data_IF_186348794803
#
_entry.id   IF_186348794803
#
_cell.length_a   1.000
_cell.length_b   1.000
_cell.length_c   1.000
_cell.angle_alpha   90.00
_cell.angle_beta   90.00
_cell.angle_gamma   90.00
#
_symmetry.space_group_name_H-M   'P 1'
#
loop_
_entity.id
_entity.type
_entity.pdbx_description
1 polymer ?
2 non-polymer ?
3 water ?
#
# COMPACT_ATOMS: atom_id res chain seq x y z
N UNK A 14 -22.54 15.68 -28.82
CA UNK A 14 -21.10 15.77 -28.65
C UNK A 14 -20.71 15.40 -27.22
N UNK A 15 -21.70 15.28 -26.34
CA UNK A 15 -21.45 15.03 -24.93
C UNK A 15 -22.60 14.25 -24.34
N UNK A 16 -22.29 13.10 -23.73
CA UNK A 16 -23.27 12.29 -23.01
C UNK A 16 -23.05 12.48 -21.51
N UNK A 17 -24.14 12.71 -20.79
CA UNK A 17 -24.09 13.09 -19.38
C UNK A 17 -24.81 12.04 -18.54
N UNK A 18 -24.40 11.93 -17.29
CA UNK A 18 -25.05 11.06 -16.31
C UNK A 18 -24.64 11.48 -14.91
N UNK A 19 -25.58 11.44 -13.98
CA UNK A 19 -25.37 11.85 -12.60
C UNK A 19 -25.30 10.62 -11.70
N UNK A 20 -24.30 10.60 -10.83
CA UNK A 20 -24.07 9.49 -9.89
C UNK A 20 -24.37 9.99 -8.48
N UNK A 21 -25.18 9.22 -7.76
CA UNK A 21 -25.46 9.54 -6.37
C UNK A 21 -24.43 8.86 -5.46
N UNK A 22 -24.24 9.37 -4.25
CA UNK A 22 -23.20 8.81 -3.38
C UNK A 22 -23.54 7.40 -2.91
N UNK A 23 -22.50 6.59 -2.75
CA UNK A 23 -22.65 5.22 -2.26
C UNK A 23 -21.40 4.82 -1.49
N UNK A 24 -21.59 4.30 -0.29
CA UNK A 24 -20.49 3.81 0.53
C UNK A 24 -19.72 4.89 1.26
N UNK A 25 -19.85 6.15 0.86
CA UNK A 25 -19.15 7.25 1.52
C UNK A 25 -19.65 8.56 0.92
N UNK A 26 -19.34 9.65 1.61
CA UNK A 26 -19.76 10.98 1.18
C UNK A 26 -21.27 11.08 1.02
N UNK A 27 -22.02 10.34 1.83
CA UNK A 27 -23.48 10.29 1.72
C UNK A 27 -24.19 11.14 2.75
N UNK A 28 -23.47 11.78 3.68
CA UNK A 28 -24.05 12.64 4.70
C UNK A 28 -23.11 13.83 4.89
N UNK A 29 -23.36 14.91 4.16
CA UNK A 29 -22.49 16.07 4.13
C UNK A 29 -23.24 17.32 4.55
N UNK A 30 -22.48 18.32 5.00
CA UNK A 30 -23.03 19.63 5.34
C UNK A 30 -22.86 20.59 4.17
N UNK A 31 -23.72 21.60 4.13
CA UNK A 31 -23.64 22.56 3.03
C UNK A 31 -22.27 23.22 2.97
N UNK A 32 -21.71 23.57 4.13
CA UNK A 32 -20.35 24.13 4.15
C UNK A 32 -19.36 23.16 3.53
N UNK A 33 -19.40 21.89 3.96
CA UNK A 33 -18.52 20.89 3.38
C UNK A 33 -18.70 20.80 1.87
N UNK A 34 -19.94 20.83 1.40
CA UNK A 34 -20.20 20.78 -0.04
C UNK A 34 -19.55 21.97 -0.73
N UNK A 35 -19.75 23.17 -0.18
CA UNK A 35 -19.10 24.36 -0.75
C UNK A 35 -17.59 24.21 -0.77
N UNK A 36 -17.02 23.63 0.30
CA UNK A 36 -15.58 23.38 0.31
C UNK A 36 -15.18 22.45 -0.83
N UNK A 37 -15.85 21.30 -0.94
CA UNK A 37 -15.59 20.39 -2.06
C UNK A 37 -15.67 21.13 -3.39
N UNK A 38 -16.60 22.07 -3.51
CA UNK A 38 -16.85 22.75 -4.78
C UNK A 38 -15.58 23.45 -5.29
N UNK A 39 -15.03 24.37 -4.50
CA UNK A 39 -13.84 25.09 -4.93
C UNK A 39 -12.65 24.15 -5.11
N UNK A 40 -12.49 23.20 -4.19
CA UNK A 40 -11.41 22.21 -4.32
C UNK A 40 -11.44 21.55 -5.68
N UNK A 41 -12.63 21.17 -6.15
CA UNK A 41 -12.78 20.54 -7.46
C UNK A 41 -12.46 21.49 -8.61
N UNK A 42 -12.30 22.78 -8.33
CA UNK A 42 -11.96 23.75 -9.36
C UNK A 42 -10.59 24.37 -9.17
N UNK A 43 -9.83 23.91 -8.18
CA UNK A 43 -8.47 24.40 -7.96
C UNK A 43 -7.49 23.54 -8.76
N UNK A 44 -6.20 23.71 -8.51
CA UNK A 44 -5.20 22.93 -9.24
C UNK A 44 -5.37 21.44 -9.04
N UNK A 45 -6.05 21.01 -7.96
CA UNK A 45 -6.26 19.60 -7.70
C UNK A 45 -7.09 18.91 -8.76
N UNK A 46 -7.68 19.65 -9.70
CA UNK A 46 -8.61 19.03 -10.64
C UNK A 46 -7.94 17.94 -11.45
N UNK A 47 -6.76 18.24 -12.03
CA UNK A 47 -6.08 17.25 -12.86
C UNK A 47 -5.85 15.96 -12.09
N UNK A 48 -5.43 16.05 -10.84
CA UNK A 48 -5.28 14.84 -10.02
C UNK A 48 -6.63 14.17 -9.80
N UNK A 49 -7.64 14.95 -9.46
CA UNK A 49 -8.96 14.39 -9.18
C UNK A 49 -9.57 13.74 -10.41
N UNK A 50 -9.39 14.35 -11.58
CA UNK A 50 -9.94 13.78 -12.81
C UNK A 50 -9.24 12.47 -13.16
N UNK A 51 -7.90 12.47 -13.16
CA UNK A 51 -7.15 11.28 -13.54
C UNK A 51 -7.43 10.11 -12.61
N UNK A 52 -7.75 10.39 -11.34
CA UNK A 52 -8.06 9.30 -10.41
C UNK A 52 -9.46 8.73 -10.67
N UNK A 53 -10.46 9.60 -10.83
CA UNK A 53 -11.78 9.13 -11.21
C UNK A 53 -11.72 8.31 -12.50
N UNK A 54 -10.94 8.77 -13.48
CA UNK A 54 -10.82 8.02 -14.73
C UNK A 54 -10.24 6.64 -14.49
N UNK A 55 -9.20 6.55 -13.66
CA UNK A 55 -8.60 5.25 -13.36
C UNK A 55 -9.62 4.32 -12.71
N UNK A 56 -10.41 4.85 -11.77
CA UNK A 56 -11.41 4.03 -11.10
C UNK A 56 -12.40 3.46 -12.11
N UNK A 57 -12.82 4.28 -13.09
CA UNK A 57 -13.82 3.87 -14.06
C UNK A 57 -13.32 2.81 -15.04
N UNK A 58 -12.02 2.51 -15.02
CA UNK A 58 -11.45 1.50 -15.91
C UNK A 58 -11.09 0.20 -15.18
N UNK A 59 -11.44 0.08 -13.91
CA UNK A 59 -11.20 -1.16 -13.18
C UNK A 59 -11.98 -2.32 -13.79
N UNK A 60 -11.26 -3.27 -14.39
CA UNK A 60 -11.87 -4.38 -15.10
C UNK A 60 -11.67 -4.32 -16.60
N UNK A 61 -11.39 -3.15 -17.15
CA UNK A 61 -11.05 -3.06 -18.57
C UNK A 61 -9.76 -3.83 -18.83
N UNK A 62 -9.81 -4.75 -19.81
CA UNK A 62 -8.74 -5.71 -20.03
C UNK A 62 -7.61 -5.17 -20.91
N UNK A 63 -7.37 -3.86 -20.89
CA UNK A 63 -6.18 -3.30 -21.54
C UNK A 63 -5.09 -3.19 -20.49
N UNK A 64 -4.15 -4.14 -20.51
CA UNK A 64 -3.13 -4.20 -19.47
C UNK A 64 -2.27 -2.95 -19.43
N UNK A 65 -1.98 -2.36 -20.59
CA UNK A 65 -1.17 -1.14 -20.64
C UNK A 65 -1.93 0.00 -19.99
N UNK A 66 -1.46 0.44 -18.81
CA UNK A 66 -2.17 1.45 -18.05
C UNK A 66 -2.21 2.78 -18.79
N UNK A 67 -1.03 3.39 -19.01
CA UNK A 67 -0.98 4.71 -19.64
C UNK A 67 -1.56 4.69 -21.05
N UNK A 68 -1.53 3.53 -21.72
CA UNK A 68 -2.17 3.43 -23.03
C UNK A 68 -3.65 3.79 -22.94
N UNK A 69 -4.34 3.27 -21.92
CA UNK A 69 -5.79 3.46 -21.80
C UNK A 69 -6.15 4.82 -21.24
N UNK A 70 -5.26 5.43 -20.44
CA UNK A 70 -5.55 6.74 -19.86
C UNK A 70 -5.68 7.80 -20.95
N UNK A 71 -4.98 7.63 -22.07
CA UNK A 71 -5.08 8.60 -23.15
C UNK A 71 -6.29 8.35 -24.03
N UNK A 72 -6.72 7.09 -24.15
CA UNK A 72 -7.84 6.75 -25.01
C UNK A 72 -9.10 7.56 -24.67
N UNK A 73 -9.16 8.17 -23.50
CA UNK A 73 -10.34 8.89 -23.05
C UNK A 73 -10.00 10.38 -22.96
N UNK A 74 -9.86 11.00 -24.13
CA UNK A 74 -9.65 12.44 -24.18
C UNK A 74 -10.92 13.20 -23.86
N UNK A 75 -12.08 12.62 -24.18
CA UNK A 75 -13.34 13.31 -23.98
C UNK A 75 -13.64 13.54 -22.50
N UNK A 76 -13.08 12.71 -21.63
CA UNK A 76 -13.59 12.60 -20.27
C UNK A 76 -13.32 13.86 -19.44
N UNK A 77 -14.31 14.26 -18.67
CA UNK A 77 -14.17 15.29 -17.63
C UNK A 77 -15.22 15.01 -16.57
N UNK A 78 -14.96 15.52 -15.36
CA UNK A 78 -15.86 15.30 -14.23
C UNK A 78 -15.98 16.58 -13.42
N UNK A 79 -17.20 16.87 -12.98
CA UNK A 79 -17.46 18.02 -12.12
C UNK A 79 -18.30 17.57 -10.94
N UNK A 80 -18.24 18.35 -9.87
CA UNK A 80 -18.94 18.07 -8.63
C UNK A 80 -20.21 18.92 -8.59
N UNK A 81 -21.34 18.27 -8.30
CA UNK A 81 -22.63 18.95 -8.29
C UNK A 81 -23.06 19.22 -6.85
N UNK A 82 -23.50 20.45 -6.61
CA UNK A 82 -24.00 20.84 -5.29
C UNK A 82 -25.52 20.66 -5.26
N UNK A 83 -26.01 20.00 -4.21
CA UNK A 83 -27.43 19.89 -3.96
C UNK A 83 -27.70 20.20 -2.49
N UNK A 84 -28.89 20.74 -2.22
CA UNK A 84 -29.24 21.14 -0.86
C UNK A 84 -28.92 20.04 0.14
N UNK A 85 -29.20 18.78 -0.21
CA UNK A 85 -28.93 17.68 0.69
C UNK A 85 -27.45 17.34 0.74
N UNK A 86 -26.81 17.27 -0.44
CA UNK A 86 -25.41 16.89 -0.50
C UNK A 86 -24.84 17.02 -1.89
N UNK A 87 -23.93 16.11 -2.25
CA UNK A 87 -23.20 16.19 -3.50
C UNK A 87 -23.65 15.07 -4.43
N UNK A 88 -23.54 15.34 -5.73
CA UNK A 88 -23.59 14.33 -6.77
C UNK A 88 -22.42 14.55 -7.72
N UNK A 89 -22.02 13.48 -8.40
CA UNK A 89 -20.92 13.54 -9.35
C UNK A 89 -21.47 13.51 -10.76
N UNK A 90 -21.02 14.43 -11.60
CA UNK A 90 -21.40 14.51 -12.99
C UNK A 90 -20.27 13.98 -13.86
N UNK A 91 -20.59 13.04 -14.74
CA UNK A 91 -19.61 12.42 -15.62
C UNK A 91 -19.89 12.82 -17.06
N UNK A 92 -18.86 13.30 -17.76
CA UNK A 92 -18.96 13.69 -19.16
C UNK A 92 -18.12 12.72 -19.98
N UNK A 93 -18.76 12.01 -20.89
CA UNK A 93 -18.10 11.06 -21.78
C UNK A 93 -17.25 10.04 -21.02
N UNK A 94 -17.84 9.30 -20.09
CA UNK A 94 -17.07 8.29 -19.34
C UNK A 94 -16.99 6.99 -20.12
N UNK A 95 -16.15 6.05 -19.66
CA UNK A 95 -16.03 4.77 -20.36
C UNK A 95 -17.32 3.97 -20.34
N UNK A 96 -17.61 3.31 -21.46
CA UNK A 96 -18.85 2.55 -21.57
C UNK A 96 -18.80 1.29 -20.71
N UNK A 97 -17.66 0.59 -20.69
CA UNK A 97 -17.56 -0.67 -19.95
C UNK A 97 -17.90 -0.53 -18.48
N UNK A 98 -18.07 0.69 -17.98
CA UNK A 98 -18.39 0.91 -16.58
C UNK A 98 -19.88 0.97 -16.30
N UNK A 99 -20.73 0.75 -17.31
CA UNK A 99 -22.16 0.84 -17.14
C UNK A 99 -22.84 -0.45 -17.59
N UNK A 100 -24.03 -0.68 -17.04
CA UNK A 100 -24.84 -1.84 -17.35
C UNK A 100 -26.26 -1.32 -17.59
N UNK A 101 -26.67 -1.26 -18.85
CA UNK A 101 -27.99 -0.76 -19.22
C UNK A 101 -28.23 0.65 -18.70
N UNK A 102 -27.19 1.49 -18.77
CA UNK A 102 -27.30 2.87 -18.36
C UNK A 102 -27.07 3.14 -16.88
N UNK A 103 -26.82 2.11 -16.08
CA UNK A 103 -26.55 2.27 -14.66
C UNK A 103 -25.10 1.91 -14.37
N UNK A 104 -24.47 2.67 -13.46
CA UNK A 104 -23.08 2.43 -13.13
C UNK A 104 -22.96 1.20 -12.24
N UNK A 105 -21.91 0.42 -12.46
CA UNK A 105 -21.66 -0.75 -11.61
C UNK A 105 -21.36 -0.26 -10.20
N UNK A 106 -22.04 -0.86 -9.22
CA UNK A 106 -21.89 -0.39 -7.83
C UNK A 106 -20.44 -0.35 -7.41
N UNK A 107 -19.70 -1.43 -7.66
CA UNK A 107 -18.30 -1.49 -7.24
C UNK A 107 -17.52 -0.27 -7.69
N UNK A 108 -17.65 0.08 -8.97
CA UNK A 108 -17.02 1.30 -9.47
C UNK A 108 -17.59 2.53 -8.78
N UNK A 109 -18.92 2.58 -8.64
CA UNK A 109 -19.57 3.72 -8.01
C UNK A 109 -19.02 3.98 -6.61
N UNK A 110 -18.80 2.90 -5.84
CA UNK A 110 -18.25 3.07 -4.50
C UNK A 110 -16.81 3.57 -4.55
N UNK A 111 -15.99 2.99 -5.43
CA UNK A 111 -14.64 3.52 -5.64
C UNK A 111 -14.68 4.95 -6.13
N UNK A 112 -15.70 5.30 -6.93
CA UNK A 112 -15.77 6.65 -7.49
C UNK A 112 -15.88 7.70 -6.38
N UNK A 113 -16.73 7.44 -5.38
CA UNK A 113 -16.85 8.36 -4.27
C UNK A 113 -15.76 8.18 -3.22
N UNK A 114 -15.05 7.05 -3.25
CA UNK A 114 -13.86 6.91 -2.42
C UNK A 114 -12.79 7.90 -2.86
N UNK A 115 -12.69 8.15 -4.17
CA UNK A 115 -11.76 9.17 -4.68
C UNK A 115 -12.23 10.56 -4.24
N UNK A 116 -13.51 10.84 -4.39
CA UNK A 116 -14.06 12.13 -3.95
C UNK A 116 -13.71 12.40 -2.49
N UNK A 117 -13.69 11.35 -1.67
CA UNK A 117 -13.43 11.48 -0.24
C UNK A 117 -11.94 11.72 0.05
N UNK A 118 -11.08 10.79 -0.40
CA UNK A 118 -9.68 10.82 0.01
C UNK A 118 -8.86 11.87 -0.74
N UNK A 119 -9.27 12.25 -1.95
CA UNK A 119 -8.52 13.23 -2.72
C UNK A 119 -8.96 14.65 -2.42
N UNK A 120 -10.27 14.91 -2.47
CA UNK A 120 -10.79 16.25 -2.25
C UNK A 120 -11.02 16.57 -0.79
N UNK A 121 -11.72 15.68 -0.07
CA UNK A 121 -12.06 15.98 1.32
C UNK A 121 -10.83 15.91 2.21
N UNK A 122 -10.00 14.89 2.05
CA UNK A 122 -8.87 14.65 2.94
C UNK A 122 -7.61 15.30 2.38
N UNK A 123 -7.25 14.94 1.14
CA UNK A 123 -5.99 15.39 0.57
C UNK A 123 -5.99 16.89 0.31
N UNK A 124 -7.04 17.41 -0.34
CA UNK A 124 -7.08 18.82 -0.69
C UNK A 124 -7.18 19.74 0.50
N UNK A 125 -7.89 19.32 1.55
CA UNK A 125 -8.04 20.14 2.75
C UNK A 125 -6.93 19.90 3.77
N UNK A 126 -6.09 18.90 3.57
CA UNK A 126 -5.06 18.58 4.55
C UNK A 126 -3.86 19.49 4.40
N UNK A 127 -3.34 19.63 3.18
CA UNK A 127 -2.22 20.55 2.96
C UNK A 127 -2.58 21.96 3.39
N UNK A 128 -3.81 22.38 3.11
CA UNK A 128 -4.34 23.62 3.67
C UNK A 128 -4.22 23.58 5.19
N UNK A 129 -3.23 24.29 5.74
CA UNK A 129 -3.25 24.58 7.17
C UNK A 129 -4.04 25.84 7.47
N UNK A 130 -4.43 26.59 6.44
CA UNK A 130 -5.39 27.67 6.60
C UNK A 130 -6.77 27.09 6.90
N UNK A 131 -7.05 25.88 6.43
CA UNK A 131 -8.33 25.20 6.56
C UNK A 131 -8.42 24.29 7.77
N UNK A 132 -7.49 23.34 7.92
CA UNK A 132 -7.56 22.41 9.04
C UNK A 132 -6.91 22.99 10.29
N UNK A 133 -7.17 22.42 11.48
CA UNK A 133 -6.62 22.99 12.71
C UNK A 133 -5.11 22.86 12.76
N UNK A 134 -4.49 23.36 13.84
CA UNK A 134 -3.06 23.19 14.01
C UNK A 134 -2.74 21.70 13.93
N UNK A 135 -2.15 21.31 12.80
CA UNK A 135 -1.89 19.91 12.46
C UNK A 135 -0.42 19.83 12.06
N UNK A 136 0.46 19.73 13.06
CA UNK A 136 1.89 19.72 12.80
C UNK A 136 2.29 18.47 12.03
N UNK A 137 2.22 18.56 10.69
CA UNK A 137 2.56 17.42 9.84
C UNK A 137 3.97 16.90 10.10
N UNK A 138 4.80 17.66 10.82
CA UNK A 138 6.14 17.22 11.18
C UNK A 138 6.17 16.47 12.51
N UNK A 139 5.10 16.57 13.31
CA UNK A 139 5.03 15.82 14.56
C UNK A 139 4.70 14.37 14.26
N UNK A 140 5.45 13.46 14.90
CA UNK A 140 5.24 12.04 14.64
C UNK A 140 3.88 11.57 15.15
N UNK A 141 3.40 12.15 16.25
CA UNK A 141 2.11 11.74 16.79
C UNK A 141 0.98 12.14 15.85
N UNK A 142 0.99 13.39 15.39
CA UNK A 142 -0.09 13.86 14.52
C UNK A 142 -0.22 12.98 13.28
N UNK A 143 0.92 12.62 12.67
CA UNK A 143 0.88 11.73 11.50
C UNK A 143 0.09 10.47 11.83
N UNK A 144 0.47 9.79 12.91
CA UNK A 144 -0.19 8.54 13.28
C UNK A 144 -1.69 8.76 13.48
N UNK A 145 -2.06 9.76 14.27
CA UNK A 145 -3.47 10.05 14.49
C UNK A 145 -4.18 10.43 13.20
N UNK A 146 -3.48 11.13 12.30
CA UNK A 146 -4.08 11.48 11.02
C UNK A 146 -4.37 10.23 10.20
N UNK A 147 -3.39 9.33 10.08
CA UNK A 147 -3.60 8.06 9.42
C UNK A 147 -4.84 7.36 9.98
N UNK A 148 -4.96 7.35 11.31
CA UNK A 148 -6.15 6.81 11.94
C UNK A 148 -7.41 7.53 11.49
N UNK A 149 -7.40 8.87 11.54
CA UNK A 149 -8.58 9.63 11.14
C UNK A 149 -9.00 9.30 9.72
N UNK A 150 -8.02 9.14 8.82
CA UNK A 150 -8.34 8.81 7.44
C UNK A 150 -9.04 7.46 7.38
N UNK A 151 -8.45 6.45 8.03
CA UNK A 151 -9.04 5.12 8.01
C UNK A 151 -10.45 5.13 8.62
N UNK A 152 -10.61 5.82 9.75
CA UNK A 152 -11.94 5.93 10.34
C UNK A 152 -12.92 6.61 9.39
N UNK A 153 -12.47 7.69 8.74
CA UNK A 153 -13.32 8.39 7.79
C UNK A 153 -13.68 7.49 6.61
N UNK A 154 -12.79 6.56 6.27
CA UNK A 154 -13.06 5.57 5.23
C UNK A 154 -13.93 4.42 5.72
N UNK A 155 -14.45 4.52 6.95
CA UNK A 155 -15.30 3.47 7.52
C UNK A 155 -14.65 2.10 7.38
N UNK A 156 -13.33 2.05 7.60
CA UNK A 156 -12.55 0.83 7.50
C UNK A 156 -12.10 0.30 8.85
N UNK A 157 -12.57 0.88 9.94
CA UNK A 157 -12.23 0.43 11.29
C UNK A 157 -13.51 -0.03 11.97
N UNK A 158 -13.63 -1.33 12.21
CA UNK A 158 -14.83 -1.91 12.80
C UNK A 158 -14.62 -2.15 14.29
N UNK A 159 -15.67 -1.88 15.07
CA UNK A 159 -15.56 -1.90 16.53
C UNK A 159 -15.66 -3.34 17.01
N UNK A 160 -14.75 -3.72 17.90
CA UNK A 160 -14.81 -5.01 18.58
C UNK A 160 -14.84 -6.21 17.65
N UNK A 161 -14.10 -6.16 16.56
CA UNK A 161 -14.06 -7.26 15.59
C UNK A 161 -12.74 -8.00 15.73
N UNK A 162 -12.83 -9.32 15.86
CA UNK A 162 -11.64 -10.14 16.04
C UNK A 162 -10.64 -9.90 14.90
N UNK A 163 -9.34 -9.94 15.20
CA UNK A 163 -8.33 -9.70 14.15
C UNK A 163 -8.37 -10.78 13.09
N UNK A 164 -8.55 -10.36 11.83
CA UNK A 164 -8.59 -11.29 10.71
C UNK A 164 -7.99 -10.70 9.44
N UNK A 165 -7.25 -9.60 9.54
CA UNK A 165 -6.75 -8.88 8.38
C UNK A 165 -5.31 -9.29 8.09
N UNK A 166 -5.04 -9.65 6.84
CA UNK A 166 -3.71 -10.06 6.40
C UNK A 166 -3.29 -9.16 5.25
N UNK A 167 -2.27 -8.34 5.49
CA UNK A 167 -1.71 -7.48 4.45
C UNK A 167 -0.79 -8.31 3.55
N UNK A 168 -0.81 -8.02 2.26
CA UNK A 168 -0.01 -8.75 1.28
C UNK A 168 0.74 -7.76 0.40
N UNK A 169 2.05 -7.96 0.28
CA UNK A 169 2.90 -7.15 -0.58
C UNK A 169 3.51 -8.03 -1.67
N UNK A 170 3.59 -7.48 -2.89
CA UNK A 170 4.10 -8.26 -4.00
C UNK A 170 4.43 -7.37 -5.17
N UNK A 171 5.00 -7.99 -6.20
CA UNK A 171 5.45 -7.25 -7.36
C UNK A 171 4.29 -6.76 -8.21
N UNK A 172 4.52 -5.64 -8.90
CA UNK A 172 3.50 -5.08 -9.77
C UNK A 172 3.12 -6.07 -10.87
N UNK A 173 4.08 -6.43 -11.71
CA UNK A 173 3.87 -7.41 -12.78
C UNK A 173 4.73 -8.63 -12.49
N UNK A 174 4.14 -9.82 -12.60
CA UNK A 174 4.80 -11.07 -12.27
C UNK A 174 4.47 -12.10 -13.33
N UNK A 175 5.31 -13.13 -13.41
CA UNK A 175 5.08 -14.20 -14.37
C UNK A 175 3.83 -14.98 -13.98
N UNK A 176 3.35 -15.80 -14.93
CA UNK A 176 2.18 -16.62 -14.65
C UNK A 176 2.45 -17.59 -13.51
N UNK A 177 3.71 -17.96 -13.29
CA UNK A 177 4.05 -18.92 -12.24
C UNK A 177 3.78 -18.33 -10.86
N UNK A 178 4.35 -17.16 -10.57
CA UNK A 178 4.15 -16.55 -9.27
C UNK A 178 2.69 -16.20 -9.03
N UNK A 179 1.98 -15.79 -10.09
CA UNK A 179 0.58 -15.40 -9.94
C UNK A 179 -0.26 -16.55 -9.42
N UNK A 180 -0.02 -17.77 -9.91
CA UNK A 180 -0.80 -18.92 -9.45
C UNK A 180 -0.55 -19.20 -7.98
N UNK A 181 0.70 -19.11 -7.54
CA UNK A 181 1.00 -19.38 -6.14
C UNK A 181 0.31 -18.38 -5.22
N UNK A 182 0.34 -17.09 -5.58
CA UNK A 182 -0.34 -16.09 -4.77
C UNK A 182 -1.84 -16.35 -4.74
N UNK A 183 -2.43 -16.70 -5.87
CA UNK A 183 -3.83 -17.10 -5.88
C UNK A 183 -4.07 -18.26 -4.91
N UNK A 184 -3.23 -19.28 -4.98
CA UNK A 184 -3.37 -20.44 -4.10
C UNK A 184 -3.28 -20.02 -2.64
N UNK A 185 -2.28 -19.21 -2.29
CA UNK A 185 -2.17 -18.71 -0.93
C UNK A 185 -3.43 -17.96 -0.55
N UNK A 186 -3.94 -17.13 -1.46
CA UNK A 186 -5.18 -16.42 -1.18
C UNK A 186 -6.34 -17.37 -0.91
N UNK A 187 -6.45 -18.42 -1.72
CA UNK A 187 -7.50 -19.41 -1.49
C UNK A 187 -7.40 -20.02 -0.11
N UNK A 188 -6.20 -20.48 0.28
CA UNK A 188 -6.03 -21.05 1.60
C UNK A 188 -6.32 -20.04 2.70
N UNK A 189 -6.04 -18.76 2.45
CA UNK A 189 -6.41 -17.73 3.42
C UNK A 189 -7.92 -17.54 3.47
N UNK A 190 -8.58 -17.57 2.32
CA UNK A 190 -10.03 -17.47 2.30
C UNK A 190 -10.70 -18.66 2.95
N UNK A 191 -10.16 -19.87 2.72
CA UNK A 191 -10.71 -21.06 3.34
C UNK A 191 -10.66 -21.02 4.87
N UNK A 192 -9.90 -20.09 5.45
CA UNK A 192 -9.80 -19.93 6.89
C UNK A 192 -10.42 -18.62 7.37
N UNK A 193 -11.25 -17.99 6.55
CA UNK A 193 -12.03 -16.82 6.96
C UNK A 193 -11.12 -15.64 7.33
N UNK A 194 -10.05 -15.47 6.57
CA UNK A 194 -9.18 -14.30 6.69
C UNK A 194 -9.47 -13.33 5.55
N UNK A 195 -9.39 -12.04 5.85
CA UNK A 195 -9.53 -10.99 4.86
C UNK A 195 -8.15 -10.53 4.40
N UNK A 196 -8.15 -9.71 3.34
CA UNK A 196 -6.91 -9.37 2.64
C UNK A 196 -6.86 -7.88 2.34
N UNK A 197 -5.68 -7.30 2.54
CA UNK A 197 -5.39 -5.90 2.19
C UNK A 197 -4.14 -5.88 1.34
N UNK A 198 -4.17 -5.11 0.25
CA UNK A 198 -3.05 -5.05 -0.68
C UNK A 198 -2.88 -3.63 -1.19
N UNK A 199 -1.91 -3.45 -2.09
CA UNK A 199 -1.62 -2.17 -2.71
C UNK A 199 -2.61 -1.71 -3.75
N UNK A 200 -3.68 -2.46 -3.97
CA UNK A 200 -4.81 -2.04 -4.80
C UNK A 200 -4.52 -2.11 -6.30
N UNK A 201 -3.49 -2.85 -6.71
CA UNK A 201 -3.11 -2.90 -8.10
C UNK A 201 -3.18 -4.31 -8.67
N UNK A 202 -2.53 -4.51 -9.83
CA UNK A 202 -2.52 -5.85 -10.45
C UNK A 202 -1.43 -6.75 -9.85
N UNK A 203 -1.11 -7.84 -10.54
CA UNK A 203 -0.02 -8.70 -10.08
C UNK A 203 -0.30 -9.29 -8.72
N UNK A 204 0.71 -9.26 -7.85
CA UNK A 204 0.60 -9.82 -6.51
C UNK A 204 -0.41 -9.09 -5.64
N UNK A 205 -0.84 -7.89 -6.02
CA UNK A 205 -1.84 -7.13 -5.27
C UNK A 205 -3.27 -7.50 -5.65
N UNK A 206 -3.45 -8.37 -6.63
CA UNK A 206 -4.77 -8.79 -7.09
C UNK A 206 -4.99 -10.29 -6.95
N UNK A 207 -3.94 -11.10 -7.14
CA UNK A 207 -4.10 -12.55 -7.11
C UNK A 207 -4.62 -13.05 -5.76
N UNK A 208 -4.01 -12.70 -4.63
CA UNK A 208 -4.55 -13.20 -3.34
C UNK A 208 -6.01 -12.86 -3.13
N UNK A 209 -6.49 -11.72 -3.63
CA UNK A 209 -7.91 -11.40 -3.51
C UNK A 209 -8.76 -12.35 -4.35
N UNK A 210 -8.38 -12.56 -5.61
CA UNK A 210 -9.14 -13.45 -6.47
C UNK A 210 -9.25 -14.85 -5.88
N UNK A 211 -8.19 -15.30 -5.21
CA UNK A 211 -8.20 -16.60 -4.56
C UNK A 211 -8.99 -16.62 -3.27
N UNK A 212 -8.85 -15.58 -2.45
CA UNK A 212 -9.61 -15.49 -1.22
C UNK A 212 -11.11 -15.45 -1.49
N UNK A 213 -11.53 -14.84 -2.59
CA UNK A 213 -12.95 -14.82 -2.92
C UNK A 213 -13.52 -16.22 -3.06
N UNK A 214 -12.76 -17.13 -3.68
CA UNK A 214 -13.23 -18.50 -3.85
C UNK A 214 -13.38 -19.16 -2.49
N UNK A 215 -12.33 -19.11 -1.67
CA UNK A 215 -12.39 -19.71 -0.34
C UNK A 215 -13.57 -19.20 0.46
N UNK A 216 -13.76 -17.88 0.49
CA UNK A 216 -14.89 -17.32 1.22
C UNK A 216 -16.20 -17.95 0.76
N UNK A 217 -16.38 -18.08 -0.55
CA UNK A 217 -17.58 -18.72 -1.08
C UNK A 217 -17.68 -20.17 -0.60
N UNK A 218 -16.57 -20.92 -0.68
CA UNK A 218 -16.58 -22.31 -0.22
C UNK A 218 -16.93 -22.40 1.26
N UNK A 219 -16.44 -21.46 2.07
CA UNK A 219 -16.74 -21.45 3.49
C UNK A 219 -18.02 -20.71 3.83
N UNK A 220 -18.74 -20.22 2.82
CA UNK A 220 -19.95 -19.43 3.05
C UNK A 220 -19.65 -18.20 3.91
N UNK A 221 -18.44 -17.66 3.79
CA UNK A 221 -18.07 -16.45 4.51
C UNK A 221 -18.77 -15.25 3.87
N UNK A 222 -19.58 -14.54 4.66
CA UNK A 222 -20.50 -13.56 4.10
C UNK A 222 -19.79 -12.28 3.67
N UNK A 223 -19.23 -11.54 4.63
CA UNK A 223 -18.75 -10.18 4.37
C UNK A 223 -17.23 -10.20 4.20
N UNK A 224 -16.81 -10.47 2.98
CA UNK A 224 -15.40 -10.34 2.63
C UNK A 224 -14.99 -8.88 2.67
N UNK A 225 -13.77 -8.62 3.14
CA UNK A 225 -13.19 -7.29 3.13
C UNK A 225 -11.92 -7.33 2.30
N UNK A 226 -11.94 -6.67 1.15
CA UNK A 226 -10.80 -6.60 0.24
C UNK A 226 -10.38 -5.14 0.14
N UNK A 227 -9.38 -4.78 0.94
CA UNK A 227 -8.96 -3.39 1.09
C UNK A 227 -7.81 -3.11 0.14
N UNK A 228 -8.04 -2.21 -0.81
CA UNK A 228 -6.96 -1.66 -1.61
C UNK A 228 -6.49 -0.36 -1.02
N UNK A 229 -5.21 -0.29 -0.69
CA UNK A 229 -4.62 0.89 -0.06
C UNK A 229 -3.56 1.45 -1.01
N UNK A 230 -3.84 2.61 -1.59
CA UNK A 230 -2.99 3.21 -2.62
C UNK A 230 -2.81 4.70 -2.30
N UNK A 231 -2.13 5.40 -3.20
CA UNK A 231 -1.84 6.81 -3.04
C UNK A 231 -2.09 7.52 -4.36
N UNK A 232 -2.22 8.86 -4.33
CA UNK A 232 -2.66 9.58 -5.54
C UNK A 232 -1.77 9.33 -6.76
N UNK A 233 -0.45 9.44 -6.62
CA UNK A 233 0.42 9.32 -7.78
C UNK A 233 0.33 7.93 -8.42
N UNK A 234 0.03 6.90 -7.63
CA UNK A 234 -0.09 5.55 -8.17
C UNK A 234 -1.42 5.37 -8.88
N UNK A 235 -2.52 5.48 -8.13
CA UNK A 235 -3.85 5.25 -8.67
C UNK A 235 -4.17 6.16 -9.85
N UNK A 236 -3.52 7.33 -9.94
CA UNK A 236 -3.73 8.21 -11.08
C UNK A 236 -3.29 7.57 -12.39
N UNK A 237 -2.38 6.59 -12.34
CA UNK A 237 -1.95 5.87 -13.53
C UNK A 237 -2.34 4.39 -13.51
N UNK A 238 -2.61 3.82 -12.35
CA UNK A 238 -2.94 2.40 -12.23
C UNK A 238 -4.37 2.22 -11.73
N UNK A 239 -5.29 1.79 -12.59
CA UNK A 239 -6.63 1.46 -12.11
C UNK A 239 -6.57 0.34 -11.09
N UNK A 240 -7.45 0.37 -10.09
CA UNK A 240 -7.46 -0.71 -9.10
C UNK A 240 -8.04 -1.98 -9.68
N UNK A 241 -7.58 -3.12 -9.16
CA UNK A 241 -8.12 -4.38 -9.61
C UNK A 241 -9.60 -4.47 -9.23
N UNK A 242 -10.40 -5.18 -10.02
CA UNK A 242 -11.86 -5.17 -9.80
C UNK A 242 -12.31 -5.95 -8.58
N UNK A 243 -11.40 -6.56 -7.82
CA UNK A 243 -11.77 -7.27 -6.60
C UNK A 243 -11.87 -6.36 -5.39
N UNK A 244 -11.18 -5.21 -5.41
CA UNK A 244 -11.19 -4.31 -4.27
C UNK A 244 -12.61 -3.82 -4.00
N UNK A 245 -13.10 -4.03 -2.78
CA UNK A 245 -14.41 -3.54 -2.38
C UNK A 245 -14.35 -2.49 -1.28
N UNK A 246 -13.16 -2.13 -0.81
CA UNK A 246 -12.97 -1.02 0.12
C UNK A 246 -11.70 -0.29 -0.31
N UNK A 247 -11.86 0.77 -1.10
CA UNK A 247 -10.73 1.53 -1.62
C UNK A 247 -10.32 2.61 -0.65
N UNK A 248 -9.01 2.81 -0.51
CA UNK A 248 -8.45 3.82 0.39
C UNK A 248 -7.22 4.42 -0.26
N UNK A 249 -7.15 5.75 -0.28
CA UNK A 249 -6.05 6.48 -0.92
C UNK A 249 -5.43 7.36 0.15
N UNK A 250 -4.22 7.00 0.59
CA UNK A 250 -3.51 7.81 1.56
C UNK A 250 -2.79 8.97 0.88
N UNK A 251 -2.48 10.03 1.62
CA UNK A 251 -1.85 11.20 0.98
C UNK A 251 -0.40 10.97 0.57
N UNK A 252 0.43 10.40 1.43
CA UNK A 252 1.84 10.21 1.15
C UNK A 252 2.18 8.73 1.07
N UNK A 253 3.35 8.45 0.47
CA UNK A 253 3.89 7.09 0.49
C UNK A 253 4.09 6.64 1.94
N UNK A 254 4.70 7.50 2.76
CA UNK A 254 5.02 7.13 4.13
C UNK A 254 3.76 6.94 4.96
N UNK A 255 2.67 7.63 4.61
CA UNK A 255 1.41 7.40 5.32
C UNK A 255 0.71 6.13 4.86
N UNK A 256 0.90 5.75 3.59
CA UNK A 256 0.35 4.49 3.11
C UNK A 256 1.01 3.30 3.79
N UNK A 257 2.33 3.35 3.95
CA UNK A 257 3.05 2.25 4.59
C UNK A 257 2.70 2.13 6.07
N UNK A 258 2.55 3.27 6.76
CA UNK A 258 2.13 3.23 8.15
C UNK A 258 0.72 2.68 8.28
N UNK A 259 -0.16 3.02 7.34
CA UNK A 259 -1.49 2.43 7.34
C UNK A 259 -1.42 0.91 7.24
N UNK A 260 -0.62 0.41 6.28
CA UNK A 260 -0.43 -1.04 6.16
C UNK A 260 -0.08 -1.67 7.49
N UNK A 261 0.82 -1.05 8.24
CA UNK A 261 1.37 -1.68 9.44
C UNK A 261 0.34 -1.69 10.56
N UNK A 262 -0.44 -0.61 10.69
CA UNK A 262 -1.29 -0.46 11.87
C UNK A 262 -2.62 -1.19 11.74
N UNK A 263 -3.10 -1.46 10.53
CA UNK A 263 -4.31 -2.24 10.37
C UNK A 263 -4.02 -3.73 10.24
N UNK A 264 -2.81 -4.11 9.87
CA UNK A 264 -2.49 -5.51 9.66
C UNK A 264 -2.46 -6.28 10.97
N UNK A 265 -2.93 -7.53 10.91
CA UNK A 265 -2.68 -8.51 11.95
C UNK A 265 -1.68 -9.57 11.50
N UNK A 266 -1.30 -9.55 10.23
CA UNK A 266 -0.25 -10.39 9.70
C UNK A 266 0.13 -9.87 8.34
N UNK A 267 1.36 -10.18 7.92
CA UNK A 267 1.90 -9.67 6.67
C UNK A 267 2.57 -10.80 5.90
N UNK A 268 2.26 -10.90 4.61
CA UNK A 268 2.85 -11.87 3.71
C UNK A 268 3.52 -11.13 2.57
N UNK A 269 4.76 -11.50 2.26
CA UNK A 269 5.54 -10.85 1.22
C UNK A 269 5.83 -11.86 0.13
N UNK A 270 5.44 -11.53 -1.10
CA UNK A 270 5.77 -12.31 -2.27
C UNK A 270 6.96 -11.72 -3.00
N UNK A 271 7.59 -12.48 -3.88
CA UNK A 271 8.66 -11.91 -4.71
C UNK A 271 8.20 -10.63 -5.42
N UNK A 272 8.92 -9.54 -5.21
CA UNK A 272 8.60 -8.29 -5.88
C UNK A 272 9.83 -7.66 -6.51
N UNK A 273 10.79 -8.50 -6.88
CA UNK A 273 12.04 -7.97 -7.40
C UNK A 273 12.84 -7.33 -6.29
N UNK A 274 13.51 -6.23 -6.61
CA UNK A 274 14.35 -5.57 -5.63
C UNK A 274 13.51 -4.79 -4.63
N UNK A 275 12.35 -4.28 -5.07
CA UNK A 275 11.47 -3.57 -4.15
C UNK A 275 11.15 -4.38 -2.91
N UNK A 276 11.17 -5.71 -3.02
CA UNK A 276 10.93 -6.56 -1.87
C UNK A 276 11.92 -6.27 -0.75
N UNK A 277 13.18 -6.01 -1.11
CA UNK A 277 14.20 -5.69 -0.11
C UNK A 277 13.82 -4.43 0.65
N UNK A 278 13.60 -3.33 -0.07
CA UNK A 278 13.16 -2.09 0.56
C UNK A 278 11.99 -2.34 1.50
N UNK A 279 11.00 -3.09 1.04
CA UNK A 279 9.83 -3.38 1.86
C UNK A 279 10.21 -4.20 3.08
N UNK A 280 11.14 -5.15 2.93
CA UNK A 280 11.52 -5.99 4.06
C UNK A 280 12.32 -5.20 5.09
N UNK A 281 13.26 -4.37 4.64
CA UNK A 281 14.04 -3.56 5.57
C UNK A 281 13.14 -2.67 6.42
N UNK A 282 12.13 -2.06 5.79
CA UNK A 282 11.20 -1.19 6.51
C UNK A 282 10.60 -1.92 7.71
N UNK A 283 10.04 -3.11 7.49
CA UNK A 283 9.42 -3.85 8.57
C UNK A 283 10.42 -4.15 9.68
N UNK A 284 11.58 -4.71 9.32
CA UNK A 284 12.58 -5.03 10.32
C UNK A 284 12.95 -3.79 11.13
N UNK A 285 12.99 -2.62 10.49
CA UNK A 285 13.30 -1.40 11.23
C UNK A 285 12.30 -1.13 12.34
N UNK A 286 11.09 -1.64 12.20
CA UNK A 286 10.07 -1.47 13.23
C UNK A 286 10.10 -2.61 14.24
N UNK A 287 10.17 -3.85 13.74
CA UNK A 287 10.08 -5.00 14.64
C UNK A 287 11.29 -5.11 15.54
N UNK A 288 12.50 -4.94 14.99
CA UNK A 288 13.72 -5.07 15.77
C UNK A 288 13.99 -3.88 16.66
N UNK A 289 13.08 -2.91 16.71
CA UNK A 289 13.16 -1.84 17.70
C UNK A 289 12.88 -2.43 19.08
N UNK A 290 13.75 -2.23 20.07
CA UNK A 290 13.51 -2.82 21.39
C UNK A 290 12.21 -2.38 22.03
N UNK A 291 11.68 -1.21 21.65
CA UNK A 291 10.38 -0.79 22.15
C UNK A 291 9.26 -1.73 21.72
N UNK A 292 9.46 -2.47 20.63
CA UNK A 292 8.44 -3.36 20.10
C UNK A 292 8.74 -4.83 20.40
N UNK A 293 9.61 -5.10 21.38
CA UNK A 293 10.01 -6.48 21.64
C UNK A 293 8.81 -7.36 21.96
N UNK A 294 7.82 -6.83 22.67
CA UNK A 294 6.67 -7.60 23.10
C UNK A 294 5.50 -7.54 22.11
N UNK A 295 5.68 -6.89 20.96
CA UNK A 295 4.63 -6.84 19.97
C UNK A 295 4.48 -8.19 19.27
N UNK A 296 3.31 -8.40 18.67
CA UNK A 296 2.97 -9.64 18.00
C UNK A 296 2.47 -9.28 16.60
N UNK A 297 3.30 -9.52 15.58
CA UNK A 297 2.95 -9.23 14.19
C UNK A 297 3.58 -10.29 13.31
N UNK A 298 2.82 -11.34 12.94
CA UNK A 298 3.40 -12.42 12.13
C UNK A 298 3.86 -11.90 10.77
N UNK A 299 5.01 -12.40 10.32
CA UNK A 299 5.57 -12.04 9.03
C UNK A 299 6.02 -13.31 8.34
N UNK A 300 5.51 -13.56 7.14
CA UNK A 300 5.87 -14.73 6.36
C UNK A 300 6.26 -14.28 4.96
N UNK A 301 7.42 -14.73 4.50
CA UNK A 301 7.87 -14.53 3.13
C UNK A 301 7.76 -15.85 2.40
N UNK A 302 6.96 -15.89 1.33
CA UNK A 302 6.66 -17.13 0.64
C UNK A 302 6.65 -16.89 -0.86
N UNK A 303 6.88 -17.97 -1.61
CA UNK A 303 6.86 -17.94 -3.05
C UNK A 303 6.83 -19.33 -3.64
N UNK A 304 6.61 -19.42 -4.95
CA UNK A 304 6.63 -20.73 -5.62
C UNK A 304 7.98 -21.40 -5.46
N UNK A 305 8.03 -22.66 -5.86
CA UNK A 305 9.27 -23.41 -5.73
C UNK A 305 10.42 -22.72 -6.45
N UNK A 306 10.12 -21.96 -7.51
CA UNK A 306 11.17 -21.35 -8.31
C UNK A 306 11.88 -20.23 -7.56
N UNK A 307 11.18 -19.55 -6.65
CA UNK A 307 11.75 -18.45 -5.87
C UNK A 307 12.57 -18.92 -4.67
N UNK A 308 13.11 -20.13 -4.71
CA UNK A 308 13.91 -20.63 -3.60
C UNK A 308 15.18 -19.79 -3.41
N UNK A 309 16.00 -19.69 -4.46
CA UNK A 309 17.25 -18.95 -4.35
C UNK A 309 17.01 -17.45 -4.19
N UNK A 310 15.94 -16.92 -4.79
CA UNK A 310 15.62 -15.51 -4.61
C UNK A 310 15.53 -15.16 -3.13
N UNK A 311 14.79 -15.96 -2.36
CA UNK A 311 14.68 -15.72 -0.92
C UNK A 311 15.93 -16.15 -0.17
N UNK A 312 16.60 -17.20 -0.64
CA UNK A 312 17.89 -17.57 -0.04
C UNK A 312 18.85 -16.40 -0.08
N UNK A 313 19.08 -15.84 -1.27
CA UNK A 313 19.93 -14.65 -1.40
C UNK A 313 19.46 -13.59 -0.42
N UNK A 314 18.15 -13.32 -0.40
CA UNK A 314 17.64 -12.27 0.46
C UNK A 314 17.85 -12.61 1.94
N UNK A 315 17.88 -13.90 2.28
CA UNK A 315 18.03 -14.28 3.68
C UNK A 315 19.47 -14.09 4.16
N UNK A 316 20.44 -14.61 3.39
CA UNK A 316 21.84 -14.41 3.74
C UNK A 316 22.15 -12.93 3.95
N UNK A 317 21.62 -12.07 3.08
CA UNK A 317 21.85 -10.63 3.22
C UNK A 317 21.39 -10.14 4.59
N UNK A 318 20.17 -10.51 4.98
CA UNK A 318 19.64 -10.07 6.28
C UNK A 318 20.53 -10.57 7.41
N UNK A 319 20.83 -11.87 7.41
CA UNK A 319 21.64 -12.45 8.48
C UNK A 319 23.00 -11.77 8.54
N UNK A 320 23.67 -11.64 7.39
CA UNK A 320 25.03 -11.13 7.36
C UNK A 320 25.12 -9.63 7.65
N UNK A 321 23.99 -8.93 7.78
CA UNK A 321 24.00 -7.51 8.07
C UNK A 321 23.27 -7.15 9.35
N UNK A 322 22.10 -7.74 9.61
CA UNK A 322 21.34 -7.47 10.82
C UNK A 322 21.51 -8.54 11.89
N UNK A 323 22.14 -9.67 11.55
CA UNK A 323 22.38 -10.72 12.51
C UNK A 323 21.26 -11.76 12.53
N UNK A 324 21.61 -12.95 13.03
CA UNK A 324 20.63 -14.02 13.14
C UNK A 324 19.40 -13.60 13.93
N UNK A 325 19.54 -12.57 14.78
CA UNK A 325 18.39 -12.06 15.53
C UNK A 325 17.26 -11.64 14.61
N UNK A 326 17.55 -11.33 13.36
CA UNK A 326 16.51 -10.90 12.44
C UNK A 326 15.47 -11.98 12.19
N UNK A 327 15.88 -13.26 12.26
CA UNK A 327 15.01 -14.36 11.88
C UNK A 327 13.92 -14.69 12.90
N UNK A 328 14.01 -14.14 14.12
CA UNK A 328 12.95 -14.31 15.09
C UNK A 328 11.74 -13.46 14.78
N UNK A 329 11.78 -12.70 13.68
CA UNK A 329 10.69 -11.80 13.29
C UNK A 329 10.09 -12.17 11.95
N UNK A 330 10.62 -13.17 11.26
CA UNK A 330 10.06 -13.60 9.98
C UNK A 330 10.34 -15.08 9.79
N UNK A 331 9.55 -15.69 8.90
CA UNK A 331 9.68 -17.09 8.54
C UNK A 331 9.52 -17.19 7.02
N UNK A 332 10.38 -17.99 6.39
CA UNK A 332 10.32 -18.20 4.95
C UNK A 332 9.68 -19.55 4.67
N UNK A 333 8.68 -19.56 3.80
CA UNK A 333 7.96 -20.77 3.42
C UNK A 333 7.93 -20.85 1.90
N UNK A 334 8.56 -21.88 1.35
CA UNK A 334 8.71 -22.02 -0.10
C UNK A 334 7.70 -23.04 -0.60
N UNK A 335 6.82 -22.60 -1.50
CA UNK A 335 5.89 -23.48 -2.20
C UNK A 335 5.11 -24.36 -1.24
N UNK A 336 4.42 -23.73 -0.30
CA UNK A 336 3.44 -24.43 0.53
C UNK A 336 2.39 -23.40 0.94
N UNK A 337 1.25 -23.42 0.27
CA UNK A 337 0.23 -22.41 0.52
C UNK A 337 -0.58 -22.73 1.76
N UNK A 338 -0.83 -24.02 2.01
CA UNK A 338 -1.62 -24.40 3.17
C UNK A 338 -0.90 -24.03 4.46
N UNK A 339 0.42 -24.24 4.51
CA UNK A 339 1.19 -23.91 5.72
C UNK A 339 1.21 -22.40 5.94
N UNK A 340 1.43 -21.61 4.88
CA UNK A 340 1.42 -20.16 5.02
C UNK A 340 0.11 -19.71 5.67
N UNK A 341 -1.02 -20.14 5.10
CA UNK A 341 -2.31 -19.73 5.65
C UNK A 341 -2.53 -20.28 7.04
N UNK A 342 -2.11 -21.53 7.29
CA UNK A 342 -2.30 -22.12 8.61
C UNK A 342 -1.52 -21.35 9.67
N UNK A 343 -0.29 -20.94 9.34
CA UNK A 343 0.49 -20.13 10.27
C UNK A 343 -0.26 -18.87 10.65
N UNK A 344 -0.73 -18.12 9.65
CA UNK A 344 -1.42 -16.87 9.92
C UNK A 344 -2.67 -17.09 10.76
N UNK A 345 -3.41 -18.17 10.49
CA UNK A 345 -4.63 -18.42 11.25
C UNK A 345 -4.33 -18.67 12.72
N UNK A 346 -3.25 -19.38 13.02
CA UNK A 346 -2.88 -19.64 14.42
C UNK A 346 -2.46 -18.36 15.13
N UNK A 347 -1.86 -17.41 14.42
CA UNK A 347 -1.37 -16.19 15.05
C UNK A 347 -2.50 -15.24 15.45
N UNK A 348 -3.65 -15.32 14.79
CA UNK A 348 -4.75 -14.39 15.08
C UNK A 348 -5.11 -14.37 16.56
N UNK A 349 -5.38 -15.50 17.22
CA UNK A 349 -5.58 -15.45 18.68
C UNK A 349 -4.43 -14.81 19.42
N UNK A 350 -3.20 -15.01 18.95
CA UNK A 350 -2.05 -14.41 19.61
C UNK A 350 -2.06 -12.89 19.48
N UNK A 351 -2.42 -12.38 18.29
CA UNK A 351 -2.61 -10.95 18.13
C UNK A 351 -3.73 -10.47 19.05
N UNK A 352 -4.91 -11.09 18.93
CA UNK A 352 -6.02 -10.76 19.81
C UNK A 352 -5.59 -10.77 21.26
N UNK A 353 -4.93 -11.85 21.69
CA UNK A 353 -4.41 -11.90 23.05
C UNK A 353 -3.41 -10.79 23.30
N UNK A 354 -2.55 -10.50 22.32
CA UNK A 354 -1.53 -9.47 22.50
C UNK A 354 -2.16 -8.10 22.66
N UNK A 355 -3.10 -7.75 21.76
CA UNK A 355 -3.80 -6.47 21.89
C UNK A 355 -4.57 -6.41 23.20
N UNK A 356 -5.22 -7.51 23.57
CA UNK A 356 -6.01 -7.53 24.81
C UNK A 356 -5.13 -7.37 26.03
N UNK A 357 -3.86 -7.78 25.94
CA UNK A 357 -2.96 -7.71 27.09
C UNK A 357 -2.61 -6.26 27.43
N UNK A 358 -2.61 -5.37 26.44
CA UNK A 358 -2.21 -3.98 26.65
C UNK A 358 -3.37 -3.00 26.53
N UNK A 359 -4.56 -3.45 26.13
CA UNK A 359 -5.66 -2.53 25.88
C UNK A 359 -5.65 -1.89 24.51
N UNK A 360 -4.84 -2.37 23.57
CA UNK A 360 -4.78 -1.81 22.23
C UNK A 360 -6.04 -2.20 21.45
N UNK A 361 -6.32 -1.44 20.40
CA UNK A 361 -7.46 -1.73 19.55
C UNK A 361 -7.19 -2.97 18.69
N UNK A 362 -8.25 -3.72 18.40
CA UNK A 362 -8.12 -4.88 17.53
C UNK A 362 -7.89 -4.48 16.09
N UNK A 363 -8.46 -3.36 15.66
CA UNK A 363 -8.47 -2.96 14.26
C UNK A 363 -7.33 -2.01 13.89
N UNK A 364 -6.52 -1.60 14.86
CA UNK A 364 -5.51 -0.58 14.62
C UNK A 364 -4.47 -0.65 15.74
N UNK A 365 -3.21 -0.83 15.37
CA UNK A 365 -2.12 -1.04 16.33
C UNK A 365 -1.51 0.31 16.69
N UNK A 366 -1.98 0.89 17.80
CA UNK A 366 -1.42 2.16 18.27
C UNK A 366 -0.02 1.96 18.86
N UNK A 367 0.14 0.97 19.74
CA UNK A 367 1.35 0.88 20.55
C UNK A 367 2.59 0.64 19.71
N UNK A 368 2.45 0.06 18.52
CA UNK A 368 3.61 -0.17 17.66
C UNK A 368 4.37 1.12 17.42
N UNK A 369 5.59 1.21 17.96
CA UNK A 369 6.41 2.41 17.78
C UNK A 369 7.04 2.39 16.39
N UNK A 370 6.73 3.41 15.59
CA UNK A 370 7.38 3.63 14.30
C UNK A 370 8.24 4.87 14.44
N UNK A 371 9.56 4.69 14.30
CA UNK A 371 10.47 5.81 14.54
C UNK A 371 10.14 6.96 13.61
N UNK A 372 10.28 8.21 14.07
CA UNK A 372 9.89 9.35 13.21
C UNK A 372 10.64 9.42 11.89
N UNK A 373 11.88 8.90 11.83
CA UNK A 373 12.60 8.88 10.56
C UNK A 373 11.85 8.08 9.50
N UNK A 374 11.13 7.04 9.91
CA UNK A 374 10.41 6.18 8.97
C UNK A 374 9.10 6.78 8.48
N UNK A 375 8.64 7.88 9.06
CA UNK A 375 7.40 8.53 8.64
C UNK A 375 7.63 9.74 7.76
N UNK A 376 8.87 10.07 7.43
CA UNK A 376 9.13 11.29 6.71
C UNK A 376 9.63 11.00 5.29
N UNK A 377 9.29 11.85 4.33
CA UNK A 377 9.75 11.61 2.95
C UNK A 377 11.25 11.71 2.83
N UNK A 378 11.80 11.01 1.84
CA UNK A 378 13.24 10.99 1.61
C UNK A 378 13.51 11.15 0.11
N UNK A 379 14.48 12.00 -0.21
CA UNK A 379 14.83 12.33 -1.58
C UNK A 379 16.23 11.82 -1.90
N UNK A 380 16.39 11.04 -2.99
CA UNK A 380 17.70 10.47 -3.34
C UNK A 380 18.64 11.49 -3.98
N UNK A 381 18.99 12.51 -3.22
CA UNK A 381 19.98 13.49 -3.63
C UNK A 381 21.36 13.07 -3.14
N UNK A 382 22.38 13.78 -3.62
CA UNK A 382 23.75 13.50 -3.20
C UNK A 382 24.01 13.97 -1.77
N UNK A 383 23.16 14.84 -1.23
CA UNK A 383 23.34 15.34 0.13
C UNK A 383 22.76 14.38 1.15
N UNK A 384 21.46 14.09 1.03
CA UNK A 384 20.79 13.23 2.00
C UNK A 384 21.50 11.88 2.11
N UNK A 385 21.82 11.27 0.97
CA UNK A 385 22.50 9.99 0.98
C UNK A 385 23.83 10.07 1.72
N UNK A 386 24.52 11.20 1.60
CA UNK A 386 25.89 11.31 2.10
C UNK A 386 26.01 10.88 3.55
N UNK A 387 25.09 11.31 4.41
CA UNK A 387 25.16 11.00 5.83
C UNK A 387 24.39 9.73 6.19
N UNK A 388 24.36 8.74 5.31
CA UNK A 388 23.77 7.45 5.64
C UNK A 388 24.75 6.65 6.48
N UNK A 389 24.37 6.38 7.71
CA UNK A 389 25.21 5.60 8.63
C UNK A 389 25.05 4.13 8.27
N UNK A 390 25.93 3.66 7.39
CA UNK A 390 25.86 2.30 6.86
C UNK A 390 26.91 1.39 7.47
N UNK A 391 27.17 1.54 8.77
CA UNK A 391 28.04 0.63 9.49
C UNK A 391 27.25 -0.19 10.50
N UNK A 392 27.81 -1.31 10.97
CA UNK A 392 27.10 -2.17 11.92
C UNK A 392 27.24 -1.80 13.39
N UNK A 393 27.94 -0.70 13.70
CA UNK A 393 28.18 -0.36 15.10
C UNK A 393 26.92 0.19 15.76
N UNK A 394 26.09 0.93 15.03
CA UNK A 394 24.91 1.56 15.59
C UNK A 394 23.79 0.54 15.78
N UNK A 395 22.69 0.94 16.43
CA UNK A 395 21.61 -0.01 16.70
C UNK A 395 21.09 -0.65 15.41
N UNK A 396 20.69 -1.92 15.52
CA UNK A 396 20.28 -2.67 14.35
C UNK A 396 19.09 -2.01 13.66
N UNK A 397 18.13 -1.50 14.45
CA UNK A 397 16.93 -0.90 13.85
C UNK A 397 17.27 0.38 13.10
N UNK A 398 18.34 1.07 13.50
CA UNK A 398 18.79 2.24 12.74
C UNK A 398 19.42 1.81 11.43
N UNK A 399 20.33 0.82 11.49
CA UNK A 399 20.98 0.34 10.28
C UNK A 399 19.97 -0.07 9.22
N UNK A 400 18.88 -0.74 9.64
CA UNK A 400 17.86 -1.15 8.69
C UNK A 400 17.14 0.06 8.09
N UNK A 401 16.87 1.08 8.90
CA UNK A 401 16.26 2.29 8.37
C UNK A 401 17.16 2.95 7.33
N UNK A 402 18.41 3.22 7.69
CA UNK A 402 19.35 3.81 6.73
C UNK A 402 19.59 2.91 5.53
N UNK A 403 19.34 1.60 5.66
CA UNK A 403 19.49 0.71 4.52
C UNK A 403 18.32 0.83 3.55
N UNK A 404 17.08 0.89 4.07
CA UNK A 404 15.94 1.15 3.20
C UNK A 404 16.16 2.43 2.40
N UNK A 405 16.36 3.55 3.11
CA UNK A 405 16.58 4.83 2.45
C UNK A 405 17.74 4.77 1.47
N UNK A 406 18.58 3.74 1.56
CA UNK A 406 19.69 3.58 0.64
C UNK A 406 19.27 2.86 -0.64
N UNK A 407 18.52 1.76 -0.51
CA UNK A 407 18.12 1.00 -1.69
C UNK A 407 17.26 1.86 -2.62
N UNK A 408 16.10 2.30 -2.13
CA UNK A 408 15.25 3.17 -2.94
C UNK A 408 16.00 4.39 -3.45
N UNK A 409 17.11 4.76 -2.82
CA UNK A 409 17.89 5.89 -3.29
C UNK A 409 18.39 5.70 -4.71
N UNK A 410 19.11 4.60 -4.96
CA UNK A 410 19.59 4.29 -6.30
C UNK A 410 18.61 3.42 -7.08
N UNK A 411 17.59 2.87 -6.42
CA UNK A 411 16.49 2.23 -7.15
C UNK A 411 15.99 3.12 -8.27
N UNK A 412 15.44 4.29 -7.90
CA UNK A 412 15.06 5.34 -8.83
C UNK A 412 16.24 6.23 -9.22
N UNK A 413 17.45 5.69 -9.26
CA UNK A 413 18.61 6.52 -9.53
C UNK A 413 19.44 6.16 -10.76
N UNK A 414 18.96 5.17 -11.52
CA UNK A 414 19.64 4.73 -12.74
C UNK A 414 18.86 5.07 -14.00
N UNK A 415 17.59 4.72 -14.07
CA UNK A 415 16.76 5.02 -15.23
C UNK A 415 15.54 5.86 -14.88
N UNK A 416 15.30 6.11 -13.59
CA UNK A 416 14.22 6.98 -13.18
C UNK A 416 14.50 8.42 -13.61
N UNK A 417 13.44 9.15 -13.95
CA UNK A 417 13.58 10.51 -14.49
C UNK A 417 14.28 11.46 -13.52
N UNK A 418 14.45 11.09 -12.25
CA UNK A 418 15.13 11.94 -11.29
C UNK A 418 16.53 11.44 -10.95
N UNK A 419 16.79 10.14 -11.09
CA UNK A 419 18.08 9.56 -10.81
C UNK A 419 19.13 9.82 -11.88
N UNK A 420 18.77 9.59 -13.15
CA UNK A 420 19.72 9.78 -14.24
C UNK A 420 19.89 11.25 -14.63
N UNK A 421 18.95 12.12 -14.25
CA UNK A 421 19.18 13.56 -14.39
C UNK A 421 20.37 14.01 -13.56
N UNK A 422 20.78 13.21 -12.58
CA UNK A 422 21.96 13.47 -11.79
C UNK A 422 22.95 12.31 -11.75
N UNK A 423 22.60 11.16 -12.32
CA UNK A 423 23.52 10.02 -12.33
C UNK A 423 24.52 10.09 -13.48
N UNK A 424 24.19 10.83 -14.54
CA UNK A 424 25.13 11.09 -15.62
C UNK A 424 25.59 12.54 -15.68
N UNK A 425 24.86 13.45 -15.02
CA UNK A 425 25.34 14.81 -14.81
C UNK A 425 26.22 14.94 -13.58
N UNK A 426 25.94 14.14 -12.54
CA UNK A 426 26.73 14.12 -11.32
C UNK A 426 27.43 12.79 -11.08
N UNK A 427 26.94 11.69 -11.65
CA UNK A 427 27.54 10.39 -11.46
C UNK A 427 26.94 9.64 -10.28
N UNK A 428 27.35 8.39 -10.09
CA UNK A 428 26.89 7.64 -8.92
C UNK A 428 27.50 8.21 -7.64
N UNK A 429 26.72 8.14 -6.56
CA UNK A 429 27.16 8.62 -5.26
C UNK A 429 27.68 7.50 -4.37
N UNK A 430 26.92 6.42 -4.22
CA UNK A 430 27.34 5.26 -3.45
C UNK A 430 27.96 5.71 -2.13
N UNK A 431 27.10 6.12 -1.20
CA UNK A 431 27.54 6.86 -0.03
C UNK A 431 28.49 6.03 0.83
N UNK A 432 29.30 6.73 1.61
CA UNK A 432 30.29 6.07 2.45
C UNK A 432 29.63 5.11 3.41
N UNK A 433 30.26 3.95 3.58
CA UNK A 433 29.80 2.93 4.51
C UNK A 433 30.89 1.90 4.70
N UNK A 434 30.64 0.97 5.61
CA UNK A 434 31.62 -0.08 5.86
C UNK A 434 31.89 -0.86 4.58
N UNK A 435 33.18 -1.11 4.31
CA UNK A 435 33.55 -1.85 3.11
C UNK A 435 32.91 -3.23 3.07
N UNK A 436 32.66 -3.83 4.23
CA UNK A 436 32.07 -5.17 4.27
C UNK A 436 30.57 -5.11 3.95
N UNK A 437 29.85 -4.18 4.57
CA UNK A 437 28.41 -4.07 4.32
C UNK A 437 28.16 -3.70 2.86
N UNK A 438 28.97 -2.80 2.30
CA UNK A 438 28.75 -2.35 0.93
C UNK A 438 28.92 -3.50 -0.06
N UNK A 439 29.70 -4.52 0.28
CA UNK A 439 29.86 -5.67 -0.60
C UNK A 439 28.68 -6.63 -0.48
N UNK A 440 28.23 -6.91 0.75
CA UNK A 440 27.06 -7.76 0.93
C UNK A 440 25.86 -7.25 0.15
N UNK A 441 25.83 -5.97 -0.22
CA UNK A 441 24.77 -5.46 -1.06
C UNK A 441 24.95 -5.88 -2.51
N UNK A 442 26.11 -5.58 -3.09
CA UNK A 442 26.37 -6.01 -4.46
C UNK A 442 26.17 -7.51 -4.61
N UNK A 443 26.50 -8.28 -3.57
CA UNK A 443 26.12 -9.69 -3.56
C UNK A 443 24.61 -9.84 -3.67
N UNK A 444 23.86 -8.94 -3.03
CA UNK A 444 22.41 -8.98 -3.11
C UNK A 444 21.94 -8.53 -4.50
N UNK A 445 22.49 -7.43 -5.01
CA UNK A 445 22.11 -6.95 -6.33
C UNK A 445 22.57 -7.92 -7.42
N UNK A 446 23.81 -8.40 -7.32
CA UNK A 446 24.28 -9.42 -8.27
C UNK A 446 23.41 -10.66 -8.21
N UNK A 447 22.88 -11.00 -7.04
CA UNK A 447 22.05 -12.19 -6.92
C UNK A 447 20.70 -12.03 -7.61
N UNK A 448 20.08 -10.86 -7.47
CA UNK A 448 18.82 -10.60 -8.16
C UNK A 448 19.00 -10.57 -9.67
N UNK A 449 20.16 -10.12 -10.14
CA UNK A 449 20.40 -10.05 -11.58
C UNK A 449 20.61 -11.44 -12.15
N UNK A 450 21.30 -12.32 -11.41
CA UNK A 450 21.53 -13.69 -11.86
C UNK A 450 20.24 -14.48 -12.05
N UNK A 451 19.12 -13.99 -11.53
CA UNK A 451 17.83 -14.66 -11.66
C UNK A 451 16.86 -13.90 -12.56
N UNK A 452 17.34 -12.88 -13.28
CA UNK A 452 16.52 -12.12 -14.23
C UNK A 452 15.44 -11.32 -13.51
N UNK A 453 15.80 -10.73 -12.37
CA UNK A 453 14.87 -9.90 -11.60
C UNK A 453 15.04 -8.43 -11.97
X LIG B 1 -15.09 -11.04 25.11
X LIG B 1 -16.04 -11.81 24.32
X LIG B 1 -14.15 -12.04 25.63
X LIG B 1 -14.31 -10.31 24.12
X LIG B 1 -8.02 -3.50 29.87
X LIG B 1 -6.63 -3.67 29.43
X LIG B 1 -7.92 -2.71 31.09
X LIG B 1 -8.59 -2.58 28.89
X LIG B 1 -9.92 -5.17 31.27
X LIG B 1 -9.28 -5.84 32.39
X LIG B 1 -10.33 -3.91 31.89
X LIG B 1 -8.85 -4.91 30.04
X LIG B 1 -11.23 -6.02 30.72
X LIG B 1 -12.69 -5.33 30.35
X LIG B 1 -13.09 -4.37 31.37
X LIG B 1 -13.77 -6.31 30.43
X LIG B 1 -12.62 -4.64 28.87
X LIG B 1 -12.17 -5.42 27.79
X LIG B 1 -13.33 -5.73 26.89
X LIG B 1 -13.33 -4.80 25.74
X LIG B 1 -13.25 -7.11 26.33
X LIG B 1 -14.58 -7.68 26.28
X LIG B 1 -12.76 -6.93 24.98
X LIG B 1 -13.09 -8.04 24.14
X LIG B 1 -13.46 -5.69 24.56
X LIG B 1 -12.99 -5.09 23.36
X LIG B 1 -13.82 -4.85 22.48
X LIG B 1 -13.21 -4.29 21.41
X LIG B 1 -11.74 -4.26 21.92
X LIG B 1 -10.51 -3.79 21.31
X LIG B 1 -10.53 -3.23 20.02
X LIG B 1 -9.27 -3.90 22.05
X LIG B 1 -9.25 -4.43 23.28
X LIG B 1 -7.99 -4.54 24.00
X LIG B 1 -10.54 -4.93 23.93
X LIG B 1 -11.78 -4.81 23.19
X LIG B 1 -14.98 -8.99 27.19
X LIG B 1 -13.81 -9.59 27.83
X LIG B 1 -15.78 -8.58 28.35
X LIG B 1 -15.78 -10.10 26.27
X LIG B 1 -11.51 -4.96 27.31
X LIG B 1 -11.81 -6.22 28.13
X LIG B 1 -14.13 -5.63 27.38
X LIG B 1 -12.67 -7.64 26.84
X LIG B 1 -11.82 -6.78 24.99
X LIG B 1 -12.96 -8.76 24.57
X LIG B 1 -14.38 -5.89 24.44
X LIG B 1 -14.66 -5.01 22.53
X LIG B 1 -7.24 -4.58 23.55
X LIG B 1 -8.00 -4.55 24.86
X LIG B 1 -10.53 -5.27 24.72
#
# INVERSE_FOLDING_TARGET
RGSHHHHHHTDPALRAITHISPLGSMDMLSQLEVDMLKRTASSDLYQLFRNCSLAVLNSGSLTDNSKELLSRFENFDINVLRRERGVKLELINPPEEAFVDGRIIRALQANLFAVLRDILFVYGQIHNTVRFPNLNLDNSVHITNLVFSILRNARALHVGEAPNMVVCWGGHSINENEYLYARRVGNQLGLRELNICTGCGPGAMEAPMKGAAVGHAQQRYKDSRFIGMTEPSIIAAEPPNPLVNELIIMPDIEKRLEAFVRIAHGIIIFPGGVGTAEELLYLLGILMNPANKDQVLPLILTGPKESADYFRVLDEFVVHTLGENARRHYRIIIDDAAEVARQMKKSMPLVKENRRDTGDAYSFNWSMRIAPDLQMPFEPSHENMANLKLYPDQPVEVLAADLRRAFSGIVAGNVKEVGIRAIEEFGPYKINGDKEIMRRMDDLLQGFVAQHRMKLPGSAYIPCYEICTGLCGR
0O2 PD O1D O2D O3D PG O1G O2G O3G PB O1B O2B O3B O3A PA O1A O2A O5' C5' C4' O4' C3' O3' C2' O2' C1' N9 C8 N7 C5 C6 O6 N1 C2 N2 N3 C4 PC O1C O2C O3C H7 H8 H9 H10 H11 H12 H13 H14 H15 H16 H19
#
